data_IF_146684147034
#
_entry.id   IF_146684147034
#
_cell.length_a   1.000
_cell.length_b   1.000
_cell.length_c   1.000
_cell.angle_alpha   90.00
_cell.angle_beta   90.00
_cell.angle_gamma   90.00
#
_symmetry.space_group_name_H-M   'P 1'
#
loop_
_entity.id
_entity.type
_entity.pdbx_description
1 polymer ?
#
# COMPACT_ATOMS: atom_id res chain seq x y z
N UNK A 1 23.89 -33.71 -8.83
CA UNK A 1 23.84 -32.48 -9.50
C UNK A 1 22.20 -32.24 -9.72
N UNK A 2 21.60 -31.57 -9.02
CA UNK A 2 20.32 -31.38 -8.57
C UNK A 2 19.73 -29.89 -8.96
N UNK A 3 20.11 -29.13 -9.68
CA UNK A 3 20.20 -27.87 -9.45
C UNK A 3 19.12 -27.58 -10.18
N UNK A 4 17.81 -27.49 -9.48
CA UNK A 4 16.80 -26.96 -9.89
C UNK A 4 16.32 -25.68 -9.81
N UNK A 5 16.48 -24.58 -10.12
CA UNK A 5 16.38 -22.95 -9.89
C UNK A 5 15.04 -23.08 -9.47
N UNK A 6 14.59 -22.46 -8.28
CA UNK A 6 12.92 -22.03 -7.47
C UNK A 6 12.11 -22.25 -8.06
N UNK A 7 11.45 -22.97 -7.62
CA UNK A 7 10.02 -23.05 -7.85
C UNK A 7 9.21 -22.32 -6.82
N UNK A 8 9.24 -20.82 -7.30
CA UNK A 8 8.06 -19.91 -6.77
C UNK A 8 7.24 -20.66 -6.40
N UNK A 9 7.03 -21.11 -5.39
CA UNK A 9 5.67 -21.52 -4.28
C UNK A 9 4.87 -20.93 -4.16
N UNK A 10 3.96 -20.71 -4.97
CA UNK A 10 2.50 -20.22 -5.74
C UNK A 10 1.71 -20.49 -4.17
N UNK A 11 1.41 -20.08 -3.26
CA UNK A 11 0.77 -20.58 -2.32
C UNK A 11 -0.37 -20.96 -2.60
N UNK A 12 -1.06 -21.86 -2.81
CA UNK A 12 -2.35 -22.04 -3.09
C UNK A 12 -3.50 -21.40 -2.91
N UNK A 13 -4.02 -20.38 -3.31
CA UNK A 13 -5.38 -19.49 -2.55
C UNK A 13 -4.52 -18.06 -2.13
N UNK A 14 -3.58 -17.78 -2.53
CA UNK A 14 -2.93 -16.21 -2.56
C UNK A 14 -3.40 -16.06 -3.66
N UNK A 15 -3.75 -14.26 -3.40
CA UNK A 15 -4.16 -13.14 -4.31
C UNK A 15 -2.78 -12.59 -4.47
N UNK A 16 -2.19 -12.83 -5.26
CA UNK A 16 -0.56 -11.81 -5.26
C UNK A 16 -1.29 -10.69 -5.49
N UNK A 17 -2.17 -10.10 -6.65
CA UNK A 17 -2.41 -8.11 -6.39
C UNK A 17 -2.77 -8.24 -4.98
N UNK A 18 -3.57 -8.69 -4.04
CA UNK A 18 -4.26 -8.41 -2.88
C UNK A 18 -2.66 -8.12 -1.98
N UNK A 19 -2.00 -8.82 -1.49
CA UNK A 19 -0.94 -8.65 -1.01
C UNK A 19 0.45 -7.62 -2.04
N UNK A 20 0.45 -7.38 -2.86
CA UNK A 20 1.10 -6.59 -3.52
C UNK A 20 0.22 -5.37 -2.86
N UNK A 21 -0.92 -4.42 -3.03
CA UNK A 21 -1.43 -3.91 -2.70
C UNK A 21 -1.73 -3.51 -1.28
N UNK A 22 -1.80 -4.65 -0.20
CA UNK A 22 -1.00 -4.17 0.76
C UNK A 22 0.07 -3.77 1.28
N UNK A 23 0.90 -4.24 0.83
CA UNK A 23 2.47 -4.11 0.43
C UNK A 23 2.49 -2.48 0.28
N UNK A 24 1.72 -1.97 -1.09
CA UNK A 24 2.00 -0.57 -1.40
C UNK A 24 0.87 0.14 0.01
N UNK A 25 0.29 -0.41 0.57
CA UNK A 25 -0.19 0.29 1.56
C UNK A 25 0.29 0.34 2.57
N UNK A 26 1.05 -0.67 3.46
CA UNK A 26 1.82 -0.34 4.42
C UNK A 26 2.82 0.19 4.40
N UNK A 27 3.82 0.48 2.32
CA UNK A 27 5.03 0.99 2.46
C UNK A 27 4.81 2.37 2.96
N UNK A 28 3.04 3.13 2.12
CA UNK A 28 3.06 3.96 2.45
C UNK A 28 2.96 5.07 4.14
N UNK A 29 2.47 3.93 5.15
CA UNK A 29 2.64 4.20 6.19
C UNK A 29 4.00 4.45 6.99
N UNK A 30 5.34 3.72 6.61
CA UNK A 30 6.34 3.52 6.96
C UNK A 30 7.14 5.09 6.24
N UNK A 31 7.06 5.38 5.27
CA UNK A 31 6.94 6.33 4.79
C UNK A 31 6.90 8.10 5.69
N UNK A 32 5.69 7.93 5.72
CA UNK A 32 5.26 8.95 6.92
C UNK A 32 5.80 8.86 7.94
N UNK A 33 6.02 7.18 8.94
CA UNK A 33 6.47 6.87 10.07
C UNK A 33 8.16 6.99 10.23
N UNK A 34 8.71 7.27 9.34
CA UNK A 34 10.12 7.51 8.86
C UNK A 34 10.52 8.94 8.60
N UNK A 35 9.87 10.36 8.92
CA UNK A 35 9.52 11.55 8.44
C UNK A 35 9.84 11.93 7.32
N UNK A 36 10.00 10.95 6.08
CA UNK A 36 10.00 11.54 4.66
C UNK A 36 9.46 12.11 4.13
N UNK A 37 8.00 12.18 4.33
CA UNK A 37 7.24 13.34 3.86
C UNK A 37 7.78 14.33 4.57
N UNK A 38 7.70 14.55 5.37
CA UNK A 38 8.51 16.11 5.90
C UNK A 38 9.33 16.80 5.10
N UNK A 39 10.31 15.47 4.55
CA UNK A 39 12.14 16.26 4.04
C UNK A 39 11.49 16.18 2.23
N UNK A 40 10.06 15.63 1.77
CA UNK A 40 10.11 16.24 1.12
C UNK A 40 9.00 17.51 0.57
N UNK A 41 8.29 18.03 1.44
CA UNK A 41 8.16 18.98 1.82
C UNK A 41 8.69 19.76 2.00
N UNK A 42 10.43 19.80 2.41
CA UNK A 42 11.33 20.79 2.32
C UNK A 42 10.85 22.15 0.86
N UNK A 43 11.03 23.20 1.48
CA UNK A 43 10.58 24.56 0.93
C UNK A 43 12.11 24.40 -0.33
N UNK A 44 13.22 24.06 -0.04
CA UNK A 44 14.03 23.33 -1.09
C UNK A 44 13.58 22.89 -2.31
N UNK A 45 12.80 21.82 -2.35
CA UNK A 45 12.11 21.19 -3.56
C UNK A 45 11.01 21.25 -3.94
N UNK A 46 10.36 22.34 -3.68
CA UNK A 46 9.18 23.55 -4.34
C UNK A 46 9.61 23.73 -5.48
N UNK A 47 8.34 24.00 -6.49
CA UNK A 47 8.59 23.65 -8.05
C UNK A 47 9.03 22.18 -8.74
N UNK A 48 9.23 21.52 -8.20
CA UNK A 48 10.39 20.17 -8.68
C UNK A 48 9.38 19.11 -8.36
N UNK A 49 9.15 17.60 -9.45
CA UNK A 49 8.46 16.35 -9.56
C UNK A 49 8.23 16.18 -7.65
N UNK A 50 9.40 16.13 -7.61
CA UNK A 50 9.66 15.59 -5.65
C UNK A 50 8.85 16.38 -4.59
N UNK A 51 8.64 17.75 -4.78
CA UNK A 51 7.38 18.90 -4.34
C UNK A 51 6.55 18.32 -4.46
N UNK A 52 5.85 17.77 -5.82
CA UNK A 52 4.43 17.94 -6.26
C UNK A 52 3.99 16.31 -5.26
N UNK A 53 5.25 15.23 -5.40
CA UNK A 53 4.69 14.24 -4.78
C UNK A 53 4.71 14.36 -3.16
N UNK A 54 5.75 15.38 -2.48
CA UNK A 54 5.13 15.44 -0.97
C UNK A 54 3.55 16.34 -0.90
N UNK A 55 3.11 17.14 -1.48
CA UNK A 55 2.06 17.53 -1.42
C UNK A 55 1.19 16.94 -1.80
N UNK A 56 0.79 15.33 -2.54
CA UNK A 56 0.48 14.38 -2.54
C UNK A 56 -0.22 13.25 -1.56
N UNK A 57 1.14 13.40 -0.56
CA UNK A 57 1.67 12.73 0.74
C UNK A 57 1.39 13.57 2.04
N UNK A 58 0.61 14.53 1.88
CA UNK A 58 -0.01 15.55 3.28
C UNK A 58 -1.34 15.26 3.16
N UNK A 59 -2.02 15.38 4.53
CA UNK A 59 -2.88 15.28 4.98
C UNK A 59 -3.73 16.87 4.57
N UNK A 60 -4.71 16.55 3.94
CA UNK A 60 -5.42 17.92 3.80
C UNK A 60 -7.09 18.11 5.30
N UNK A 61 -7.11 19.33 5.80
CA UNK A 61 -7.13 19.58 6.88
C UNK A 61 -9.20 19.13 6.76
N UNK A 62 -9.96 19.18 5.67
CA UNK A 62 -11.09 18.93 5.36
C UNK A 62 -12.12 19.19 4.36
N UNK A 63 -11.55 19.82 3.38
CA UNK A 63 -12.33 20.08 2.16
C UNK A 63 -11.60 19.71 0.74
N UNK A 64 -10.68 18.93 0.72
CA UNK A 64 -9.85 17.71 -0.06
C UNK A 64 -9.34 16.91 0.01
N UNK A 65 -8.89 16.11 -0.94
CA UNK A 65 -8.58 14.53 -1.49
C UNK A 65 -6.91 14.72 -1.70
N UNK A 66 -6.11 14.21 -1.26
CA UNK A 66 -4.68 14.35 -0.83
C UNK A 66 -4.59 12.89 -1.30
N UNK A 67 -3.62 12.00 -2.16
CA UNK A 67 -3.17 10.86 -1.78
C UNK A 67 -3.08 9.73 -0.60
N UNK A 68 -2.34 10.71 0.24
CA UNK A 68 -2.23 10.22 1.85
C UNK A 68 -3.87 9.58 2.08
N UNK A 69 -4.97 10.94 1.66
CA UNK A 69 -6.46 10.10 2.56
C UNK A 69 -6.52 9.14 1.97
N UNK A 70 -6.09 8.38 0.96
CA UNK A 70 -7.11 6.83 0.51
C UNK A 70 -6.02 6.07 0.70
N UNK A 71 -5.32 6.65 2.12
CA UNK A 71 -4.74 4.81 3.00
C UNK A 71 -5.80 4.44 4.08
N UNK A 72 -6.98 4.57 4.26
CA UNK A 72 -7.53 4.61 5.00
C UNK A 72 -8.83 3.62 4.27
N UNK A 73 -9.41 4.19 3.25
CA UNK A 73 -10.00 3.67 2.47
C UNK A 73 -9.21 2.14 1.51
N UNK A 74 -7.92 2.56 1.08
CA UNK A 74 -7.53 1.26 0.78
C UNK A 74 -7.42 -0.06 1.64
N UNK A 75 -7.16 0.39 3.18
CA UNK A 75 -7.16 -0.76 4.29
C UNK A 75 -8.73 -1.38 4.03
N UNK A 76 -9.91 -0.89 4.04
CA UNK A 76 -11.14 -1.03 3.89
C UNK A 76 -11.44 -2.04 2.22
N UNK A 77 -11.05 -1.53 1.56
CA UNK A 77 -11.00 -2.36 0.35
C UNK A 77 -10.03 -3.76 0.65
N UNK A 78 -9.29 -3.82 1.26
CA UNK A 78 -8.23 -4.94 1.28
C UNK A 78 -9.12 -6.21 2.37
N UNK A 79 -9.41 -5.84 3.42
CA UNK A 79 -10.35 -6.11 4.03
C UNK A 79 -11.84 -6.36 3.17
N UNK A 80 -12.60 -5.86 2.80
CA UNK A 80 -13.75 -6.27 1.85
C UNK A 80 -13.57 -7.26 0.93
N UNK A 81 -12.62 -7.26 -0.14
CA UNK A 81 -12.07 -8.17 -0.92
C UNK A 81 -11.83 -9.66 0.03
N UNK A 82 -10.85 -9.51 1.36
CA UNK A 82 -9.91 -10.99 1.08
C UNK A 82 -11.27 -11.58 2.06
N UNK A 83 -12.29 -10.97 2.63
CA UNK A 83 -13.34 -11.53 3.59
C UNK A 83 -14.28 -12.70 2.62
N UNK A 84 -14.77 -12.53 1.35
CA UNK A 84 -15.29 -13.73 0.87
C UNK A 84 -14.09 -14.39 0.51
N UNK A 85 -13.37 -14.90 0.15
CA UNK A 85 -11.94 -16.37 0.11
C UNK A 85 -12.31 -16.10 1.16
N UNK A 86 -11.95 -15.52 2.39
CA UNK A 86 -11.66 -16.22 3.84
C UNK A 86 -12.78 -17.02 4.23
N UNK A 87 -14.15 -16.99 4.30
CA UNK A 87 -15.26 -17.13 4.37
C UNK A 87 -15.48 -18.69 3.47
N UNK A 88 -15.07 -18.66 2.14
CA UNK A 88 -15.34 -19.81 1.11
C UNK A 88 -14.20 -20.59 1.45
N UNK A 89 -13.07 -20.76 1.83
CA UNK A 89 -12.20 -21.12 2.47
C UNK A 89 -12.74 -22.12 3.72
N UNK A 90 -13.33 -21.55 4.32
CA UNK A 90 -13.95 -21.68 5.75
C UNK A 90 -15.44 -22.63 5.59
N UNK A 91 -15.66 -22.79 4.51
CA UNK A 91 -17.29 -23.40 4.57
C UNK A 91 -16.40 -24.91 3.00
N UNK A 92 -15.31 -24.56 2.73
CA UNK A 92 -14.76 -25.96 1.54
C UNK A 92 -14.01 -26.75 2.78
N UNK A 93 -14.07 -26.79 4.17
CA UNK A 93 -13.14 -27.13 5.25
C UNK A 93 -13.90 -28.20 5.80
#
# INVERSE_FOLDING_TARGET
>A
MDTTPGQSQVIEGRVASLDFFRGITMFLLIGESTGLYELLRSPSLHGTVLGFIGLQLDHHPWNGLHFWDLVQPFFMFIVGVAMPFSIGKRWAR
#
